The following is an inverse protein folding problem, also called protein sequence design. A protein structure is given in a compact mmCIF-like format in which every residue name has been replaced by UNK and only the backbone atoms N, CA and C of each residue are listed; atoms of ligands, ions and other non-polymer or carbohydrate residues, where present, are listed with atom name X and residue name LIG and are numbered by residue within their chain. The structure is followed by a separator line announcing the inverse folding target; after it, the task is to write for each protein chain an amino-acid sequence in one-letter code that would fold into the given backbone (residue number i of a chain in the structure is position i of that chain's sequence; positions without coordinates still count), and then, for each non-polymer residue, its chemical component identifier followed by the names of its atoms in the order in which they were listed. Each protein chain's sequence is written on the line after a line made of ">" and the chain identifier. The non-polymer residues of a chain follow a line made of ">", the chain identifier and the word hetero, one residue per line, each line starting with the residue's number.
data_IF_299234758021
#
_entry.id   IF_299234758021
#
_cell.length_a   1.000
_cell.length_b   1.000
_cell.length_c   1.000
_cell.angle_alpha   90.00
_cell.angle_beta   90.00
_cell.angle_gamma   90.00
#
_symmetry.space_group_name_H-M   'P 1'
#
loop_
_entity.id
_entity.type
_entity.pdbx_description
1 polymer ?
#
# COMPACT_ATOMS: atom_id res chain seq x y z
N UNK A 1 2.77 10.71 9.37
CA UNK A 1 3.43 10.68 7.53
C UNK A 1 3.78 11.96 6.69
N UNK A 2 4.50 12.56 6.08
CA UNK A 2 4.97 13.72 5.39
C UNK A 2 4.32 13.09 3.94
N UNK A 3 4.23 13.82 3.24
CA UNK A 3 3.95 13.28 2.08
C UNK A 3 4.95 12.60 1.23
N UNK A 4 6.35 12.99 1.11
CA UNK A 4 7.34 12.43 0.36
C UNK A 4 7.72 10.90 1.86
N UNK A 5 7.63 10.56 2.68
CA UNK A 5 7.30 9.71 3.76
C UNK A 5 6.72 8.63 3.37
N UNK A 6 5.04 9.05 3.12
CA UNK A 6 4.10 8.41 2.08
C UNK A 6 4.18 7.77 0.95
N UNK A 7 4.90 8.56 0.23
CA UNK A 7 5.37 7.96 -1.18
C UNK A 7 6.58 6.99 -1.31
N UNK A 8 7.24 7.40 -0.40
CA UNK A 8 8.65 6.00 0.08
C UNK A 8 8.14 4.69 0.71
N UNK A 9 7.35 5.23 1.44
CA UNK A 9 6.28 3.97 2.19
C UNK A 9 5.80 2.86 0.99
N UNK A 10 5.08 3.59 0.23
CA UNK A 10 4.50 2.93 -0.98
C UNK A 10 5.27 2.32 -1.84
N UNK A 11 6.68 2.95 -1.93
CA UNK A 11 8.02 2.62 -3.23
C UNK A 11 7.28 3.13 -4.48
N UNK A 12 6.67 4.82 -4.09
CA UNK A 12 7.05 5.38 -5.66
C UNK A 12 7.27 6.90 -5.40
N UNK A 13 7.72 7.92 -6.50
CA UNK A 13 7.34 9.18 -6.54
C UNK A 13 6.73 9.61 -6.20
N UNK A 14 7.06 10.94 -5.65
CA UNK A 14 5.69 11.76 -4.41
C UNK A 14 5.06 12.31 -5.69
N UNK A 15 5.55 12.27 -7.56
CA UNK A 15 4.14 12.94 -8.29
C UNK A 15 2.95 11.75 -8.44
N UNK A 16 3.55 10.35 -8.82
CA UNK A 16 2.62 9.06 -8.38
C UNK A 16 1.68 8.96 -7.19
N UNK A 17 2.88 9.20 -6.50
CA UNK A 17 2.14 8.78 -4.88
C UNK A 17 0.21 10.21 -5.13
N UNK A 18 0.72 11.43 -5.82
CA UNK A 18 -0.02 12.52 -5.96
C UNK A 18 -1.73 11.72 -6.38
N UNK A 19 -0.78 11.28 -7.80
CA UNK A 19 -1.50 10.68 -8.93
C UNK A 19 -2.65 9.14 -8.49
N UNK A 20 -2.17 8.57 -7.55
CA UNK A 20 -2.98 7.81 -6.43
C UNK A 20 -3.67 8.27 -5.56
N UNK A 21 -3.73 8.94 -4.73
CA UNK A 21 -4.44 9.81 -3.96
C UNK A 21 -5.34 10.78 -4.91
N UNK A 22 -5.57 11.05 -5.95
CA UNK A 22 -6.51 11.84 -6.91
C UNK A 22 -7.34 10.55 -7.64
N UNK A 23 -6.41 9.09 -8.03
CA UNK A 23 -7.42 8.09 -8.13
C UNK A 23 -8.16 7.17 -7.27
N UNK A 24 -8.09 7.84 -5.92
CA UNK A 24 -8.70 7.11 -5.11
C UNK A 24 -7.89 5.62 -4.91
N UNK A 25 -6.58 5.40 -5.32
CA UNK A 25 -6.27 4.34 -5.02
C UNK A 25 -5.64 4.17 -4.13
N UNK A 26 -5.21 5.46 -3.16
CA UNK A 26 -4.11 5.91 -2.16
C UNK A 26 -5.30 6.43 -1.33
N UNK A 27 -5.31 6.52 0.25
CA UNK A 27 -5.85 7.30 1.32
C UNK A 27 -6.01 9.28 1.11
N UNK A 28 -7.03 9.49 1.00
CA UNK A 28 -6.83 11.37 0.99
C UNK A 28 -5.63 11.70 2.63
N UNK A 29 -4.96 12.84 2.52
CA UNK A 29 -4.56 13.58 3.64
C UNK A 29 -5.04 13.84 4.62
N UNK A 30 -4.61 14.04 5.90
CA UNK A 30 -5.53 14.68 6.78
C UNK A 30 -5.00 16.23 7.10
N UNK A 31 -5.53 16.90 7.28
CA UNK A 31 -4.61 17.98 7.40
C UNK A 31 -5.01 18.72 8.97
N UNK A 32 -3.96 18.72 9.93
CA UNK A 32 -3.73 18.91 11.60
C UNK A 32 -2.60 20.47 11.45
N UNK A 33 -3.64 21.34 11.80
CA UNK A 33 -3.23 22.43 11.75
C UNK A 33 -2.51 23.28 10.15
N UNK A 34 -1.61 23.52 10.03
CA UNK A 34 -0.69 23.49 9.00
C UNK A 34 -0.05 22.47 8.36
N UNK A 35 -0.11 21.26 8.46
CA UNK A 35 0.48 20.14 8.87
C UNK A 35 -0.26 19.40 7.70
N UNK A 36 0.44 18.91 6.43
CA UNK A 36 -0.72 17.63 5.85
C UNK A 36 -0.18 16.10 5.85
N UNK A 37 -0.93 15.70 6.48
CA UNK A 37 -0.14 14.18 6.72
C UNK A 37 -1.26 12.96 6.67
N UNK A 38 -0.01 12.06 6.34
CA UNK A 38 -1.02 10.56 5.69
C UNK A 38 -0.91 9.99 6.90
N UNK A 39 -1.96 8.92 7.22
CA UNK A 39 -1.89 7.63 8.17
C UNK A 39 -1.82 6.54 7.83
N UNK A 40 -0.36 5.87 8.44
CA UNK A 40 0.44 4.89 7.99
C UNK A 40 -0.66 3.39 7.79
N UNK A 41 -1.35 3.41 8.30
CA UNK A 41 -2.04 2.06 8.72
C UNK A 41 -3.42 2.19 7.57
N UNK A 42 -4.06 3.47 6.98
CA UNK A 42 -4.57 3.31 5.70
C UNK A 42 -3.97 3.31 4.69
N UNK A 43 -2.73 3.97 4.76
CA UNK A 43 -1.96 3.90 3.54
C UNK A 43 -1.32 1.96 3.01
N UNK A 44 -1.28 1.04 4.02
CA UNK A 44 -1.12 -0.14 3.96
C UNK A 44 -2.52 -0.52 3.77
N UNK A 45 -3.51 -0.63 4.47
CA UNK A 45 -5.05 -1.34 4.27
C UNK A 45 -5.15 -0.76 2.51
N UNK A 46 -4.87 0.31 1.80
CA UNK A 46 -5.38 0.51 1.03
C UNK A 46 -4.27 0.03 -0.48
N UNK A 47 -2.66 -0.20 0.22
CA UNK A 47 -1.84 -0.73 -0.82
C UNK A 47 -2.51 -1.90 -1.22
N UNK A 48 -3.04 -2.99 0.29
CA UNK A 48 -3.44 -4.34 0.43
C UNK A 48 -4.33 -4.58 -0.52
N UNK A 49 -5.42 -3.54 -1.17
CA UNK A 49 -6.78 -3.34 -1.89
C UNK A 49 -5.95 -2.82 -3.16
N UNK A 50 -4.69 -3.12 -3.15
CA UNK A 50 -4.55 -2.19 -4.34
C UNK A 50 -4.85 -3.82 -6.02
N UNK A 51 -5.39 -3.66 -7.05
CA UNK A 51 -5.18 -5.02 -7.81
C UNK A 51 -3.49 -5.25 -8.23
N UNK A 52 -3.11 -6.24 -7.66
CA UNK A 52 -1.56 -6.99 -8.14
C UNK A 52 -2.05 -8.28 -8.95
N UNK A 53 -0.81 -8.36 -9.38
CA UNK A 53 -0.83 -9.80 -9.93
C UNK A 53 -0.41 -10.86 -9.11
N UNK A 54 -0.91 -10.36 -7.93
CA UNK A 54 -0.43 -11.66 -7.09
C UNK A 54 -1.60 -13.56 -7.33
N UNK A 55 -1.10 -13.44 -8.51
CA UNK A 55 -1.56 -14.97 -8.81
C UNK A 55 -0.83 -16.32 -8.19
N UNK A 56 0.65 -15.88 -8.14
CA UNK A 56 1.34 -16.91 -6.74
C UNK A 56 1.99 -16.18 -5.80
N UNK A 57 1.63 -15.78 -4.69
CA UNK A 57 2.53 -15.64 -3.58
C UNK A 57 3.31 -16.73 -3.29
N UNK A 58 4.60 -16.67 -3.41
CA UNK A 58 5.54 -18.21 -3.13
C UNK A 58 5.31 -18.49 -1.56
N UNK A 59 4.99 -17.65 -0.72
CA UNK A 59 4.72 -18.25 0.46
C UNK A 59 3.58 -18.98 0.44
N UNK A 60 3.01 -19.04 -0.03
CA UNK A 60 1.27 -19.52 -0.13
C UNK A 60 1.48 -20.98 -0.70
N UNK A 61 2.23 -20.36 -1.72
CA UNK A 61 2.78 -21.76 -2.65
C UNK A 61 3.77 -22.75 -1.65
N UNK A 62 4.51 -22.35 -1.17
CA UNK A 62 5.48 -23.26 0.03
C UNK A 62 4.64 -23.83 1.08
N UNK A 63 3.47 -23.29 1.51
CA UNK A 63 3.00 -23.23 2.97
C UNK A 63 1.73 -24.19 2.38
N UNK A 64 1.02 -24.61 1.12
CA UNK A 64 0.41 -25.60 0.18
C UNK A 64 1.22 -26.60 0.22
N UNK A 65 2.55 -26.30 -0.36
CA UNK A 65 3.22 -27.75 -0.31
C UNK A 65 3.73 -29.23 0.53
N UNK A 66 3.11 -28.81 1.84
CA UNK A 66 3.60 -29.61 3.24
C UNK A 66 1.83 -30.02 3.44
N UNK A 67 1.29 -30.21 3.23
CA UNK A 67 0.04 -31.16 3.01
C UNK A 67 -0.09 -32.37 1.94
N UNK A 68 1.22 -33.58 1.97
CA UNK A 68 0.49 -34.45 1.18
C UNK A 68 0.02 -35.52 2.75
N UNK A 69 -1.17 -35.54 2.72
CA UNK A 69 -2.26 -36.77 3.06
C UNK A 69 -1.59 -38.21 2.40
N UNK A 70 -1.59 -38.88 3.03
CA UNK A 70 -1.52 -40.49 3.06
C UNK A 70 -0.65 -41.00 1.82
#
# INVERSE_FOLDING_TARGET
>A
MSREEAARYVGVGITKFDQMVSDRRMPKPKKVDGRVIWDRIKLEAAFADLPGDDEENIVDFLLQGNHRKD
#
